data_IF_286907494343
#
_entry.id   IF_286907494343
#
_cell.length_a   1.000
_cell.length_b   1.000
_cell.length_c   1.000
_cell.angle_alpha   90.00
_cell.angle_beta   90.00
_cell.angle_gamma   90.00
#
_symmetry.space_group_name_H-M   'P 1'
#
loop_
_entity.id
_entity.type
_entity.pdbx_description
1 polymer ?
#
# COMPACT_ATOMS: atom_id res chain seq x y z
N UNK A 1 10.75 -9.56 1.92
CA UNK A 1 10.95 -10.71 2.72
C UNK A 1 11.89 -11.24 3.29
N UNK A 2 13.15 -11.58 2.42
CA UNK A 2 14.40 -11.57 2.70
C UNK A 2 15.38 -10.61 4.22
N UNK A 3 14.74 -9.84 3.95
CA UNK A 3 15.19 -8.96 4.86
C UNK A 3 14.40 -8.53 6.48
N UNK A 4 13.14 -8.88 6.41
CA UNK A 4 12.02 -9.13 7.21
C UNK A 4 12.53 -10.00 8.19
N UNK A 5 13.04 -11.61 7.37
CA UNK A 5 13.32 -12.63 7.95
C UNK A 5 14.79 -12.25 8.75
N UNK A 6 15.68 -12.03 8.43
CA UNK A 6 17.15 -11.77 8.55
C UNK A 6 16.88 -10.29 10.21
N UNK A 7 16.09 -9.60 9.41
CA UNK A 7 16.08 -8.53 11.19
C UNK A 7 14.86 -9.40 11.85
N UNK A 8 14.05 -10.23 11.68
CA UNK A 8 13.00 -10.65 12.96
C UNK A 8 13.18 -11.96 13.37
N UNK A 9 13.87 -12.61 12.68
CA UNK A 9 13.98 -14.14 12.82
C UNK A 9 15.32 -14.56 12.47
N UNK A 10 16.66 -13.91 12.47
CA UNK A 10 18.20 -14.20 11.52
C UNK A 10 18.76 -15.52 12.34
N UNK A 11 17.97 -16.62 13.47
CA UNK A 11 18.22 -17.89 14.25
C UNK A 11 17.94 -18.63 12.81
N UNK A 12 16.87 -18.46 12.12
CA UNK A 12 16.19 -19.12 10.85
C UNK A 12 17.45 -19.80 10.24
N UNK A 13 18.13 -18.80 9.74
CA UNK A 13 19.74 -19.06 8.11
C UNK A 13 20.59 -19.54 9.64
N UNK A 14 20.89 -19.45 10.46
CA UNK A 14 21.59 -20.34 11.58
C UNK A 14 21.71 -21.78 12.23
N UNK A 15 20.07 -22.15 11.30
CA UNK A 15 19.73 -23.41 12.00
C UNK A 15 20.03 -24.45 11.09
N UNK A 16 21.12 -25.68 11.65
CA UNK A 16 21.57 -26.77 10.76
C UNK A 16 20.54 -27.81 10.98
N UNK A 17 19.91 -28.27 9.40
CA UNK A 17 18.93 -29.24 9.21
C UNK A 17 19.11 -30.97 9.26
N UNK A 18 18.93 -30.79 10.73
CA UNK A 18 19.83 -32.24 11.51
C UNK A 18 19.89 -33.50 10.56
N UNK A 19 18.88 -33.59 9.50
CA UNK A 19 19.13 -34.64 8.71
C UNK A 19 20.49 -34.33 7.32
N UNK A 20 21.19 -33.12 7.21
CA UNK A 20 21.90 -32.81 5.82
C UNK A 20 23.13 -32.03 6.61
N UNK A 21 23.40 -31.61 8.01
CA UNK A 21 24.44 -30.52 8.46
C UNK A 21 24.49 -29.38 7.20
N UNK A 22 23.78 -28.79 7.11
CA UNK A 22 23.18 -27.91 6.00
C UNK A 22 22.76 -26.94 6.69
N UNK A 23 22.76 -25.79 6.92
CA UNK A 23 22.53 -24.65 6.87
C UNK A 23 21.01 -24.11 6.18
N UNK A 24 19.96 -23.72 7.01
CA UNK A 24 19.09 -23.50 6.51
C UNK A 24 19.42 -22.54 4.73
N UNK A 25 19.01 -22.26 3.95
CA UNK A 25 19.02 -21.95 2.38
C UNK A 25 18.04 -21.40 1.94
N UNK A 26 17.58 -20.13 1.78
CA UNK A 26 16.19 -19.76 1.10
C UNK A 26 16.31 -20.07 -0.54
N UNK A 27 16.97 -20.90 -1.08
CA UNK A 27 16.52 -21.36 -2.20
C UNK A 27 15.74 -20.90 -2.95
N UNK A 28 15.93 -21.38 -4.01
CA UNK A 28 15.02 -20.76 -5.57
C UNK A 28 13.74 -22.10 -5.25
N UNK A 29 14.82 -22.95 -5.17
CA UNK A 29 13.63 -24.17 -4.80
C UNK A 29 12.65 -24.41 -3.61
N UNK A 30 13.55 -24.04 -2.35
CA UNK A 30 12.78 -23.79 -1.59
C UNK A 30 11.43 -23.08 -1.18
N UNK A 31 11.49 -21.93 -2.08
CA UNK A 31 11.05 -20.93 -2.38
C UNK A 31 9.89 -21.48 -3.24
N UNK A 32 10.35 -22.01 -3.92
CA UNK A 32 8.85 -22.26 -5.55
C UNK A 32 8.23 -23.23 -4.78
N UNK A 33 8.83 -24.09 -3.59
CA UNK A 33 7.90 -25.48 -2.85
C UNK A 33 7.29 -24.48 -1.85
N UNK A 34 7.95 -23.51 -1.42
CA UNK A 34 6.90 -22.66 0.10
C UNK A 34 5.54 -22.31 -0.62
N UNK A 35 5.94 -21.48 -1.57
CA UNK A 35 4.69 -20.85 -2.85
C UNK A 35 3.49 -21.78 -3.13
N UNK A 36 4.61 -22.72 -4.01
CA UNK A 36 3.49 -23.12 -4.70
C UNK A 36 2.96 -24.28 -4.04
N UNK A 37 3.80 -25.19 -3.38
CA UNK A 37 3.19 -26.35 -2.49
C UNK A 37 2.77 -26.17 -0.97
N UNK A 38 3.12 -24.99 -0.51
CA UNK A 38 2.92 -24.87 0.91
C UNK A 38 1.42 -23.59 1.08
N UNK A 39 1.73 -22.77 0.08
CA UNK A 39 0.65 -21.78 0.30
C UNK A 39 -0.28 -21.74 -1.07
N UNK A 40 -0.26 -22.64 -1.46
CA UNK A 40 -1.06 -22.68 -2.83
C UNK A 40 -1.11 -21.96 -3.91
N UNK A 41 0.40 -21.24 -4.08
CA UNK A 41 0.07 -19.92 -4.84
C UNK A 41 0.60 -20.33 -6.01
N UNK A 42 0.94 -19.93 -7.39
CA UNK A 42 1.10 -19.35 -8.63
C UNK A 42 1.94 -18.18 -8.92
N UNK A 43 2.74 -18.04 -10.08
CA UNK A 43 2.99 -16.44 -10.12
C UNK A 43 1.81 -16.82 -11.52
N UNK A 44 1.34 -15.11 -11.74
CA UNK A 44 0.63 -15.00 -13.00
C UNK A 44 0.73 -13.97 -12.99
N UNK A 45 0.40 -13.36 -14.66
CA UNK A 45 0.52 -11.98 -15.32
C UNK A 45 -0.98 -11.39 -14.89
N UNK A 46 -0.64 -10.07 -14.54
CA UNK A 46 -2.27 -9.45 -14.21
C UNK A 46 -3.21 -9.02 -16.05
N UNK A 47 -3.99 -9.20 -15.43
CA UNK A 47 -5.01 -9.43 -16.62
C UNK A 47 -5.97 -8.17 -16.33
N UNK A 48 -6.66 -7.50 -15.07
CA UNK A 48 -7.53 -6.60 -15.43
C UNK A 48 -7.04 -5.25 -15.05
N UNK A 49 -7.41 -4.54 -15.25
CA UNK A 49 -7.76 -3.12 -15.01
C UNK A 49 -8.64 -2.18 -14.13
N UNK A 50 -8.03 -1.89 -12.78
CA UNK A 50 -8.94 -1.99 -11.74
C UNK A 50 -9.63 -0.12 -11.87
N UNK A 51 -10.90 -0.11 -12.20
CA UNK A 51 -11.67 0.82 -12.01
C UNK A 51 -11.65 2.27 -12.96
N UNK A 52 -12.46 2.40 -13.18
CA UNK A 52 -12.91 4.12 -14.63
C UNK A 52 -13.46 4.95 -13.42
N UNK A 53 -13.56 6.17 -13.57
CA UNK A 53 -13.71 7.22 -13.02
C UNK A 53 -15.45 7.25 -12.71
N UNK A 54 -16.24 7.49 -11.91
CA UNK A 54 -17.83 7.36 -12.20
C UNK A 54 -17.75 8.36 -12.75
N UNK A 55 -19.40 8.16 -13.27
CA UNK A 55 -19.82 8.95 -14.44
C UNK A 55 -20.43 10.43 -13.94
N UNK A 56 -20.58 10.23 -12.44
CA UNK A 56 -21.04 11.67 -11.50
C UNK A 56 -20.02 12.48 -11.18
N UNK A 57 -18.43 12.04 -10.93
CA UNK A 57 -17.55 12.99 -10.61
C UNK A 57 -17.67 14.06 -10.51
N UNK A 58 -18.04 14.64 -11.01
CA UNK A 58 -18.30 16.28 -11.59
C UNK A 58 -19.49 17.10 -10.36
N UNK A 59 -20.45 16.10 -10.47
CA UNK A 59 -21.80 16.33 -9.69
C UNK A 59 -21.49 15.94 -8.24
N UNK A 60 -20.33 14.64 -7.76
CA UNK A 60 -20.05 14.94 -6.31
C UNK A 60 -18.94 16.13 -5.87
N UNK A 61 -18.49 16.45 -6.90
CA UNK A 61 -17.32 17.37 -6.10
C UNK A 61 -18.00 19.08 -6.14
N UNK A 62 -19.11 19.24 -6.76
CA UNK A 62 -19.84 20.42 -6.98
C UNK A 62 -20.99 20.45 -5.57
N UNK A 63 -21.42 18.84 -5.12
CA UNK A 63 -22.16 18.76 -4.02
C UNK A 63 -20.74 18.69 -2.28
N UNK A 64 -19.63 18.31 -3.07
CA UNK A 64 -18.70 18.67 -1.45
C UNK A 64 -18.47 19.82 -1.53
N UNK A 65 -18.37 21.01 -2.65
CA UNK A 65 -17.61 22.41 -2.84
C UNK A 65 -18.98 23.06 -1.52
N UNK A 66 -20.45 22.90 -2.12
CA UNK A 66 -21.36 23.69 -1.03
C UNK A 66 -21.41 23.10 -0.03
N UNK A 67 -21.46 21.91 0.33
CA UNK A 67 -21.56 21.44 1.76
C UNK A 67 -20.15 22.07 2.64
N UNK A 68 -19.11 22.51 1.69
CA UNK A 68 -18.26 22.84 2.23
C UNK A 68 -18.18 24.29 2.71
N UNK A 69 -18.92 24.92 1.75
CA UNK A 69 -19.34 26.42 2.07
C UNK A 69 -20.17 26.87 2.82
N UNK A 70 -21.64 25.62 3.33
CA UNK A 70 -22.26 26.04 4.09
C UNK A 70 -21.52 25.92 5.71
N UNK A 71 -20.97 24.75 5.62
CA UNK A 71 -20.45 24.50 6.92
C UNK A 71 -19.49 25.84 7.28
N UNK A 72 -18.06 26.30 6.35
CA UNK A 72 -17.93 27.52 6.76
C UNK A 72 -18.64 29.03 6.89
N UNK A 73 -20.01 28.83 6.39
CA UNK A 73 -20.72 29.85 6.76
C UNK A 73 -21.56 29.59 7.69
N UNK A 74 -21.92 28.30 8.35
CA UNK A 74 -22.48 28.53 9.78
C UNK A 74 -21.68 28.57 10.92
N UNK A 75 -20.81 27.90 10.37
CA UNK A 75 -19.49 28.14 11.54
C UNK A 75 -18.47 29.48 11.78
N UNK A 76 -19.08 30.24 10.68
CA UNK A 76 -18.42 31.21 10.91
C UNK A 76 -16.69 30.98 10.62
N UNK A 77 -15.58 30.44 10.48
CA UNK A 77 -15.20 29.10 10.67
C UNK A 77 -13.66 30.16 9.99
N UNK A 78 -12.73 30.83 11.07
CA UNK A 78 -12.09 31.80 10.56
C UNK A 78 -11.23 30.96 9.18
N UNK A 79 -10.33 32.08 8.20
CA UNK A 79 -9.80 31.99 7.09
C UNK A 79 -8.59 30.78 7.71
N UNK A 80 -8.10 30.89 8.95
CA UNK A 80 -6.63 30.24 9.39
C UNK A 80 -6.68 28.88 10.10
N UNK A 81 -8.15 28.48 10.56
CA UNK A 81 -8.16 27.21 10.76
C UNK A 81 -8.64 26.36 9.42
N UNK A 82 -9.14 26.84 7.98
CA UNK A 82 -8.74 26.06 6.63
C UNK A 82 -7.51 25.50 6.01
N UNK A 83 -7.53 24.35 6.57
CA UNK A 83 -6.50 23.60 5.90
C UNK A 83 -6.40 23.06 4.98
N UNK A 84 -5.53 23.23 3.87
CA UNK A 84 -5.68 22.54 2.65
C UNK A 84 -5.31 21.37 2.81
N UNK A 85 -5.78 19.69 3.35
CA UNK A 85 -5.36 18.77 2.99
C UNK A 85 -5.05 17.85 1.53
N UNK A 86 -3.95 17.96 1.18
CA UNK A 86 -3.66 17.43 -0.14
C UNK A 86 -2.58 16.12 -0.17
N UNK A 87 -3.17 15.26 -0.39
CA UNK A 87 -2.70 13.90 -0.23
C UNK A 87 -1.88 13.53 -1.67
N UNK A 88 -0.36 13.93 -1.41
CA UNK A 88 0.38 13.37 -2.08
C UNK A 88 0.66 11.91 -2.36
N UNK A 89 -0.12 11.58 -3.79
CA UNK A 89 0.18 9.81 -3.56
C UNK A 89 1.26 9.50 -3.92
N UNK A 90 2.29 8.82 -2.87
CA UNK A 90 3.33 8.05 -3.49
C UNK A 90 2.51 6.61 -3.81
N UNK A 91 2.46 6.35 -5.46
CA UNK A 91 2.29 5.25 -6.08
C UNK A 91 3.04 4.26 -5.77
N UNK A 92 2.99 3.04 -5.37
CA UNK A 92 4.20 1.81 -5.49
C UNK A 92 3.19 0.64 -6.09
N UNK A 93 3.87 1.00 -7.14
CA UNK A 93 4.00 0.72 -8.20
C UNK A 93 4.76 -0.77 -8.12
N UNK A 94 4.49 -1.91 -8.99
CA UNK A 94 4.98 -2.80 -8.71
C UNK A 94 6.33 -3.09 -10.34
N UNK A 95 7.71 -3.47 -9.80
CA UNK A 95 8.38 -3.35 -11.03
C UNK A 95 8.24 -4.35 -12.49
N UNK A 96 7.27 -5.20 -11.94
CA UNK A 96 6.83 -6.11 -12.77
C UNK A 96 5.26 -6.30 -13.25
N UNK A 97 4.89 -7.11 -13.75
CA UNK A 97 3.50 -7.42 -14.62
C UNK A 97 3.22 -8.47 -13.74
N UNK A 98 3.88 -9.29 -12.64
CA UNK A 98 3.89 -10.76 -12.07
C UNK A 98 3.49 -10.73 -10.97
N UNK A 99 2.65 -11.48 -10.52
CA UNK A 99 2.08 -11.57 -9.22
C UNK A 99 1.79 -12.40 -8.80
N UNK A 100 2.06 -12.93 -7.31
CA UNK A 100 1.20 -14.42 -6.93
C UNK A 100 0.16 -14.18 -6.27
N UNK A 101 -0.57 -15.34 -6.60
CA UNK A 101 -1.86 -15.78 -6.44
C UNK A 101 -2.16 -17.36 -6.54
N UNK A 102 -3.30 -16.93 -5.93
CA UNK A 102 -4.00 -19.00 -5.24
C UNK A 102 -3.82 -19.42 -6.84
N UNK A 103 -3.59 -20.82 -6.97
CA UNK A 103 -3.68 -21.55 -8.12
C UNK A 103 -4.81 -21.91 -9.02
N UNK A 104 -4.29 -21.98 -9.93
CA UNK A 104 -6.02 -22.09 -10.76
C UNK A 104 -6.84 -20.88 -11.25
N UNK A 105 -6.40 -19.60 -10.56
CA UNK A 105 -7.43 -18.23 -10.88
C UNK A 105 -6.36 -17.98 -12.06
N UNK A 106 -7.91 -17.69 -13.22
CA UNK A 106 -7.47 -17.31 -14.61
C UNK A 106 -7.55 -15.77 -15.02
N UNK A 107 -7.75 -14.89 -14.13
CA UNK A 107 -7.82 -13.36 -13.77
C UNK A 107 -7.55 -13.19 -12.37
N UNK A 108 -5.95 -12.45 -12.26
CA UNK A 108 -5.57 -12.00 -11.14
C UNK A 108 -5.16 -10.53 -11.42
N UNK A 109 -6.03 -9.69 -10.39
CA UNK A 109 -5.67 -8.30 -10.14
C UNK A 109 -4.34 -7.73 -10.07
N UNK A 110 -3.88 -7.03 -10.65
CA UNK A 110 -2.96 -6.28 -9.82
C UNK A 110 -3.00 -4.80 -9.47
N UNK A 111 -2.79 -5.19 -8.10
CA UNK A 111 -3.55 -3.90 -6.68
C UNK A 111 -3.03 -2.88 -7.51
N UNK A 112 -1.40 -3.01 -7.76
CA UNK A 112 -0.77 -1.54 -8.27
C UNK A 112 -0.48 -0.93 -9.20
N UNK A 113 -1.14 -1.94 -10.38
CA UNK A 113 -1.16 -1.27 -12.12
C UNK A 113 -2.97 0.02 -11.93
N UNK A 114 -3.48 -0.35 -10.27
CA UNK A 114 -4.39 1.20 -10.76
C UNK A 114 -4.50 1.76 -9.36
N UNK A 115 -5.03 0.47 -8.15
CA UNK A 115 -4.90 1.08 -7.03
C UNK A 115 -4.10 1.22 -6.65
N UNK A 116 -3.45 2.81 -6.87
CA UNK A 116 -2.22 3.38 -5.94
C UNK A 116 -2.23 2.55 -4.23
N UNK A 117 -1.36 1.78 -4.02
CA UNK A 117 -1.57 1.99 -2.36
C UNK A 117 -0.55 3.22 -1.76
N UNK A 118 -1.87 3.77 -1.59
CA UNK A 118 -1.48 5.42 -1.58
C UNK A 118 -1.41 5.43 0.38
N UNK A 119 0.01 5.85 0.63
CA UNK A 119 -0.17 6.20 2.20
C UNK A 119 -0.15 7.34 2.19
N UNK A 120 -0.55 8.10 3.23
CA UNK A 120 -0.60 9.72 3.47
C UNK A 120 0.01 10.18 4.40
N UNK A 121 1.27 10.78 4.23
CA UNK A 121 1.59 11.06 5.00
C UNK A 121 1.14 12.70 5.45
N UNK A 122 1.13 12.90 6.62
CA UNK A 122 -0.03 14.56 7.21
C UNK A 122 1.60 15.45 7.86
N UNK A 123 1.70 16.22 7.07
CA UNK A 123 3.27 17.45 7.91
C UNK A 123 2.29 18.14 8.79
N UNK A 124 2.28 18.10 9.97
CA UNK A 124 1.88 19.50 10.54
C UNK A 124 2.95 20.35 10.91
N UNK A 125 3.34 21.61 10.77
CA UNK A 125 4.33 22.49 11.44
C UNK A 125 3.15 23.98 11.75
N UNK A 126 3.90 23.64 13.21
CA UNK A 126 3.50 25.10 13.82
C UNK A 126 4.77 25.82 14.39
N UNK A 127 4.55 27.04 14.08
CA UNK A 127 5.33 27.99 14.41
C UNK A 127 4.61 28.68 15.96
N UNK A 128 5.60 28.21 17.01
CA UNK A 128 5.41 28.63 18.09
C UNK A 128 5.97 30.04 18.38
N UNK A 129 5.56 30.76 18.35
CA UNK A 129 5.36 32.31 18.91
C UNK A 129 5.39 32.33 20.26
N UNK A 130 6.93 31.76 21.18
CA UNK A 130 6.48 32.05 22.44
C UNK A 130 6.07 33.71 22.41
N UNK A 131 4.66 33.71 23.05
CA UNK A 131 4.43 35.06 23.67
C UNK A 131 5.98 35.62 25.30
N UNK A 132 6.99 35.72 24.95
CA UNK A 132 7.75 36.46 25.88
C UNK A 132 6.79 37.37 26.60
N UNK A 133 6.21 37.14 27.91
CA UNK A 133 5.90 38.22 28.96
C UNK A 133 6.63 39.00 29.52
#
# INVERSE_FOLDING_TARGET
>A
MVSAVANYAPELFKLEIKTRKKQFTCSHSFIHWFMCGHLQLSCHQGTCAAQKIPKDAQEQGLDMFFCLCSFIHDHSTPLELILNFNQTQGVYSPGTQYTWHTQGKKQVPIISNEDKCVFSHVMLVFNMSSSSE
#
